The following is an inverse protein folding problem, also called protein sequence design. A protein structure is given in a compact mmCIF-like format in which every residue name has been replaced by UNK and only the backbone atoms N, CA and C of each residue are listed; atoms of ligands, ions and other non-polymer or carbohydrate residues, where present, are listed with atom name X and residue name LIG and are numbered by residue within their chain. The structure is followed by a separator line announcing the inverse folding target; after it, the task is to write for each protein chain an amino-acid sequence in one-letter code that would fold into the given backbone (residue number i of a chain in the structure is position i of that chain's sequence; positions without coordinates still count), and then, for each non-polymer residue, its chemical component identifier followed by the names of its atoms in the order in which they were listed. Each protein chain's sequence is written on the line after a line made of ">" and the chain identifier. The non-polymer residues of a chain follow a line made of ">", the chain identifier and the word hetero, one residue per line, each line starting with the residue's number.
data_IF_321655915539
#
_entry.id   IF_321655915539
#
_cell.length_a   1.000
_cell.length_b   1.000
_cell.length_c   1.000
_cell.angle_alpha   90.00
_cell.angle_beta   90.00
_cell.angle_gamma   90.00
#
_symmetry.space_group_name_H-M   'P 1'
#
loop_
_entity.id
_entity.type
_entity.pdbx_description
1 polymer ?
#
# COMPACT_ATOMS: atom_id res chain seq x y z
N UNK A 1 14.05 -4.29 3.35
CA UNK A 1 12.95 -3.56 3.77
C UNK A 1 12.31 -2.42 2.49
N UNK A 2 11.18 -2.69 1.46
CA UNK A 2 10.52 -2.08 0.87
C UNK A 2 9.40 -1.08 1.23
N UNK A 3 9.59 0.35 0.63
CA UNK A 3 8.85 1.28 1.18
C UNK A 3 7.51 1.79 0.33
N UNK A 4 6.22 1.57 -0.52
CA UNK A 4 5.21 1.41 -1.10
C UNK A 4 4.69 2.52 -0.55
N UNK A 5 4.44 3.47 -1.59
CA UNK A 5 3.61 4.96 -1.49
C UNK A 5 2.71 4.94 -2.68
N UNK A 6 1.49 4.75 -1.24
CA UNK A 6 0.05 5.02 -2.20
C UNK A 6 -0.45 6.21 -2.21
N UNK A 7 -0.61 6.94 -3.62
CA UNK A 7 -1.68 8.23 -3.92
C UNK A 7 -2.82 7.49 -4.03
N UNK A 8 -3.65 8.50 -3.53
CA UNK A 8 -5.37 8.40 -3.51
C UNK A 8 -5.12 9.72 -4.10
N UNK A 9 -6.24 9.78 -5.31
CA UNK A 9 -6.47 10.80 -5.79
C UNK A 9 -7.93 10.81 -6.40
N UNK A 10 -8.99 11.96 -5.63
CA UNK A 10 -10.16 12.00 -5.63
C UNK A 10 -10.76 11.02 -4.38
N UNK A 11 -11.98 11.67 -4.19
CA UNK A 11 -12.62 11.44 -2.66
C UNK A 11 -12.04 10.88 -1.75
N UNK A 12 -10.52 10.94 -1.51
CA UNK A 12 -9.52 10.60 -1.00
C UNK A 12 -10.48 10.71 1.04
N UNK A 13 -11.19 11.49 0.77
CA UNK A 13 -11.98 11.92 2.31
C UNK A 13 -13.15 10.66 3.04
N UNK A 14 -13.11 9.88 1.63
CA UNK A 14 -14.19 8.26 2.14
C UNK A 14 -13.13 7.26 2.49
N UNK A 15 -11.83 7.32 1.66
CA UNK A 15 -10.73 6.57 2.41
C UNK A 15 -10.25 6.15 3.64
N UNK A 16 -10.12 5.29 4.46
CA UNK A 16 -10.36 5.65 5.90
C UNK A 16 -8.85 4.48 6.24
N UNK A 17 -8.98 3.61 5.44
CA UNK A 17 -7.42 2.59 5.43
C UNK A 17 -7.08 2.27 3.75
N UNK A 18 -5.93 1.75 3.74
CA UNK A 18 -5.28 1.37 3.05
C UNK A 18 -4.72 -0.38 3.43
N UNK A 19 -5.02 -1.41 2.79
CA UNK A 19 -4.75 -2.78 2.85
C UNK A 19 -3.66 -3.15 2.09
N UNK A 20 -2.48 -3.53 1.78
CA UNK A 20 -1.36 -3.83 0.98
C UNK A 20 -1.05 -5.29 0.97
N UNK A 21 -1.68 -6.46 0.05
CA UNK A 21 -1.27 -7.84 0.08
C UNK A 21 -0.56 -8.23 -0.82
N UNK A 22 0.76 -9.24 -0.32
CA UNK A 22 1.46 -9.80 -1.65
C UNK A 22 0.87 -10.88 -2.05
N UNK A 23 1.55 -11.55 -3.41
CA UNK A 23 0.79 -12.50 -4.05
C UNK A 23 -0.85 -11.84 -4.45
N UNK A 24 -1.10 -11.23 -5.11
CA UNK A 24 -2.53 -10.27 -5.37
C UNK A 24 -3.71 -11.44 -4.73
N UNK A 25 -3.45 -11.44 -3.55
CA UNK A 25 -4.72 -11.98 -2.86
C UNK A 25 -4.87 -11.14 -1.50
N UNK A 26 -5.32 -10.44 -1.12
CA UNK A 26 -5.73 -10.07 0.64
C UNK A 26 -6.49 -11.40 1.27
N UNK A 27 -6.15 -12.10 2.45
CA UNK A 27 -6.87 -12.56 3.38
C UNK A 27 -8.58 -12.80 3.74
N UNK A 28 -9.89 -12.47 3.54
CA UNK A 28 -10.39 -12.31 4.65
C UNK A 28 -10.71 -12.05 5.70
N UNK A 29 -10.29 -12.90 6.32
CA UNK A 29 -9.44 -13.32 7.85
C UNK A 29 -8.71 -12.21 8.29
N UNK A 30 -7.80 -11.63 7.55
CA UNK A 30 -6.67 -11.22 7.70
C UNK A 30 -7.03 -10.11 8.97
N UNK A 31 -6.74 -10.79 10.46
CA UNK A 31 -7.32 -10.00 11.45
C UNK A 31 -6.35 -8.86 11.40
N UNK A 32 -6.56 -7.82 11.28
CA UNK A 32 -6.60 -5.92 10.75
C UNK A 32 -4.95 -5.30 11.63
N UNK A 33 -4.68 -6.23 12.23
CA UNK A 33 -4.05 -6.11 13.39
C UNK A 33 -2.47 -6.64 13.52
N UNK A 34 -2.18 -7.63 12.76
CA UNK A 34 -1.16 -8.68 12.99
C UNK A 34 -0.80 -9.04 11.88
N UNK A 35 -1.04 -8.42 10.75
CA UNK A 35 -0.18 -8.70 9.60
C UNK A 35 0.63 -7.66 8.80
N UNK A 36 1.67 -8.03 9.41
CA UNK A 36 2.85 -6.60 9.23
C UNK A 36 2.79 -6.11 7.63
N UNK A 37 2.07 -6.43 6.70
CA UNK A 37 2.03 -5.62 5.34
C UNK A 37 0.69 -4.86 5.56
N UNK A 38 0.04 -4.41 7.18
CA UNK A 38 -1.19 -4.21 7.05
C UNK A 38 -1.07 -2.50 7.33
N UNK A 39 -1.01 -1.42 6.47
CA UNK A 39 -0.61 -0.01 6.71
C UNK A 39 -1.31 0.78 7.31
N UNK A 40 -1.54 1.23 8.26
CA UNK A 40 -1.84 2.67 8.67
C UNK A 40 -1.20 3.34 8.16
N UNK A 41 -1.82 4.89 7.50
CA UNK A 41 -1.16 5.84 7.22
C UNK A 41 -1.96 6.92 7.23
N UNK A 42 -1.17 8.15 8.06
CA UNK A 42 -1.71 9.21 8.19
C UNK A 42 -2.06 10.13 7.28
N UNK A 43 -3.03 10.61 6.96
CA UNK A 43 -4.06 11.45 5.78
C UNK A 43 -3.16 12.64 5.47
N UNK A 44 -2.45 13.11 4.84
CA UNK A 44 -1.67 13.96 4.33
C UNK A 44 -2.51 15.75 4.17
N UNK A 45 -3.40 15.43 3.18
CA UNK A 45 -4.53 16.39 3.21
C UNK A 45 -5.72 15.71 2.21
N UNK A 46 -6.90 16.99 2.46
CA UNK A 46 -8.56 16.57 1.86
C UNK A 46 -8.50 16.08 0.08
N UNK A 47 -7.31 16.96 -0.36
CA UNK A 47 -7.25 16.44 -1.86
C UNK A 47 -6.54 15.67 -2.28
N UNK A 48 -5.02 15.17 -1.68
CA UNK A 48 -4.56 14.12 -1.76
C UNK A 48 -4.09 13.17 -1.21
N UNK A 49 -4.21 12.35 -0.58
CA UNK A 49 -3.99 11.76 0.47
C UNK A 49 -2.99 10.51 0.16
N UNK A 50 -1.64 10.29 1.25
CA UNK A 50 -0.84 9.56 0.92
C UNK A 50 -0.68 8.45 2.16
N UNK A 51 -0.63 7.47 1.61
CA UNK A 51 -0.67 5.90 1.93
C UNK A 51 1.08 5.50 2.25
N UNK A 52 1.58 5.58 3.30
CA UNK A 52 3.11 4.60 2.96
C UNK A 52 2.83 3.24 4.00
N UNK A 53 3.97 2.53 3.11
CA UNK A 53 3.63 0.65 3.46
C UNK A 53 4.87 0.45 3.07
N UNK A 54 5.49 0.00 4.45
CA UNK A 54 6.82 -1.06 4.96
C UNK A 54 6.32 -1.99 4.64
N UNK A 55 6.97 -3.01 3.65
CA UNK A 55 7.23 -4.65 3.57
C UNK A 55 8.64 -5.05 3.62
N UNK A 56 8.64 -5.85 4.05
CA UNK A 56 9.82 -7.08 4.09
C UNK A 56 10.27 -7.27 3.31
N UNK A 57 9.22 -8.50 2.55
CA UNK A 57 9.63 -9.15 1.31
C UNK A 57 7.96 -9.82 0.42
N UNK A 58 7.84 -8.63 -0.53
CA UNK A 58 6.48 -8.53 -1.24
C UNK A 58 6.26 -9.54 -2.04
N UNK A 59 5.71 -10.49 -1.83
CA UNK A 59 5.37 -10.85 -3.21
C UNK A 59 4.46 -10.57 -4.08
N UNK A 60 5.01 -10.41 -5.53
CA UNK A 60 4.41 -9.52 -6.31
C UNK A 60 3.36 -10.45 -7.30
N UNK A 61 2.46 -10.12 -8.03
CA UNK A 61 2.23 -8.79 -7.51
C UNK A 61 1.51 -8.69 -6.46
N UNK A 62 1.02 -7.00 -6.02
CA UNK A 62 0.37 -6.62 -4.90
C UNK A 62 -0.94 -6.06 -5.09
N UNK A 63 -1.77 -6.45 -4.18
CA UNK A 63 -3.34 -6.01 -4.12
C UNK A 63 -3.48 -4.88 -3.46
N UNK A 64 -3.75 -3.67 -4.00
CA UNK A 64 -3.77 -2.50 -3.02
C UNK A 64 -5.17 -2.14 -2.98
N UNK A 65 -5.83 -2.40 -1.50
CA UNK A 65 -7.36 -1.97 -1.32
C UNK A 65 -7.20 -1.12 -0.54
N UNK A 66 -8.14 -0.11 -1.00
CA UNK A 66 -8.75 1.08 -0.44
C UNK A 66 -9.98 0.66 0.24
N UNK A 67 -10.12 0.94 1.53
CA UNK A 67 -11.21 0.48 2.71
C UNK A 67 -12.30 1.96 3.13
N UNK A 68 -13.45 2.02 2.91
CA UNK A 68 -14.44 2.68 3.64
C UNK A 68 -14.48 3.14 4.97
N UNK A 69 -15.20 3.48 5.43
CA UNK A 69 -15.49 4.22 6.94
C UNK A 69 -15.88 2.75 7.61
N UNK A 70 -17.21 2.00 6.92
CA UNK A 70 -17.72 0.97 6.73
C UNK A 70 -17.26 -0.33 7.14
N UNK A 71 -15.88 0.11 6.45
CA UNK A 71 -15.32 -1.11 6.61
C UNK A 71 -15.44 -1.73 4.99
N UNK A 72 -15.92 -1.33 3.79
CA UNK A 72 -16.35 -1.92 2.73
C UNK A 72 -14.66 -1.81 1.81
N UNK A 73 -14.46 -2.53 0.68
CA UNK A 73 -13.54 -2.20 0.07
C UNK A 73 -14.06 -1.40 -1.07
N UNK A 74 -13.64 -0.03 -1.25
CA UNK A 74 -13.73 1.32 -2.04
C UNK A 74 -13.29 0.42 -3.66
N UNK A 75 -12.15 0.10 -3.87
CA UNK A 75 -11.50 0.01 -4.94
C UNK A 75 -10.49 -1.03 -4.61
N UNK A 76 -10.38 -1.90 -5.57
CA UNK A 76 -8.89 -2.53 -5.32
C UNK A 76 -8.45 -2.87 -6.47
N UNK A 77 -7.16 -3.15 -6.59
CA UNK A 77 -6.01 -3.30 -7.53
C UNK A 77 -4.95 -4.06 -7.35
N UNK A 78 -4.51 -4.70 -8.49
CA UNK A 78 -3.58 -5.52 -8.33
C UNK A 78 -2.45 -4.53 -9.70
N UNK A 79 -1.16 -4.14 -8.12
CA UNK A 79 -0.17 -3.29 -8.80
C UNK A 79 1.33 -4.28 -8.80
N UNK A 80 1.89 -3.82 -9.70
CA UNK A 80 3.14 -4.38 -10.07
C UNK A 80 4.12 -2.76 -10.00
N UNK A 81 4.45 -2.95 -8.52
CA UNK A 81 5.64 -1.73 -7.66
C UNK A 81 6.72 -1.49 -9.00
N UNK A 82 6.89 -0.56 -9.53
CA UNK A 82 8.26 -0.27 -10.17
C UNK A 82 9.25 0.46 -9.09
N UNK A 83 9.77 -0.83 -8.82
CA UNK A 83 11.39 -1.06 -7.20
C UNK A 83 12.04 0.33 -7.51
N UNK A 84 12.92 1.29 -6.75
CA UNK A 84 14.06 2.04 -7.28
C UNK A 84 14.50 1.79 -5.85
N UNK A 85 15.39 1.60 -5.93
CA UNK A 85 16.88 1.09 -5.19
C UNK A 85 17.31 2.49 -4.56
N UNK A 86 16.62 3.12 -3.34
CA UNK A 86 17.13 4.11 -2.38
C UNK A 86 17.98 4.43 -1.20
N UNK A 87 18.68 3.33 -1.31
CA UNK A 87 19.98 3.57 -0.94
C UNK A 87 20.96 2.11 -1.05
N UNK A 88 22.41 1.64 -0.06
CA UNK A 88 22.81 1.07 -0.63
C UNK A 88 23.53 0.31 -1.68
N UNK A 89 24.25 -0.59 -1.93
CA UNK A 89 25.43 -1.51 -3.10
C UNK A 89 24.56 -2.04 -3.71
N UNK A 90 24.64 -2.25 -5.33
CA UNK A 90 24.00 -3.50 -5.99
C UNK A 90 24.15 -4.75 -5.41
N UNK A 91 25.52 -5.67 -5.20
CA UNK A 91 25.80 -5.97 -4.40
C UNK A 91 24.74 -6.60 -3.13
N UNK A 92 24.69 -6.27 -2.17
CA UNK A 92 23.71 -6.38 -0.87
C UNK A 92 22.38 -6.12 -0.74
N UNK A 93 21.58 -5.57 -2.19
CA UNK A 93 20.07 -5.15 -1.85
C UNK A 93 20.14 -4.08 -1.49
N UNK A 94 19.74 -3.27 -1.15
CA UNK A 94 19.31 -1.70 -1.04
C UNK A 94 17.66 -1.74 -0.78
N UNK A 95 17.61 -0.82 0.34
CA UNK A 95 16.27 -0.45 0.59
C UNK A 95 15.53 0.29 -0.76
N UNK A 96 14.35 -0.44 -0.83
CA UNK A 96 13.80 0.11 -2.52
C UNK A 96 12.79 1.04 -1.51
N UNK A 97 12.23 1.64 -2.76
CA UNK A 97 10.82 2.42 -2.69
C UNK A 97 10.21 2.45 -4.27
N UNK A 98 8.75 2.55 -3.82
CA UNK A 98 7.94 2.38 -5.28
C UNK A 98 6.82 3.26 -4.96
N UNK A 99 5.90 3.62 -5.81
CA UNK A 99 4.90 4.82 -5.76
C UNK A 99 3.87 3.93 -6.72
N UNK A 100 2.60 3.73 -6.31
CA UNK A 100 1.34 3.52 -6.94
C UNK A 100 0.33 4.63 -6.84
N UNK A 101 -0.49 4.71 -7.68
CA UNK A 101 -1.65 5.91 -7.73
C UNK A 101 -2.92 5.09 -7.75
N UNK A 102 -4.05 5.42 -6.97
CA UNK A 102 -5.30 4.62 -6.77
C UNK A 102 -6.44 5.81 -6.96
N UNK A 103 -7.32 5.82 -7.45
CA UNK A 103 -8.53 6.81 -7.16
C UNK A 103 -10.10 5.11 -6.66
N UNK A 104 -10.74 5.70 -6.04
CA UNK A 104 -11.85 5.17 -5.38
C UNK A 104 -13.07 5.49 -6.59
#
# INVERSE_FOLDING_TARGET
>A
MQTLTVHVEDEAGAVQKVRVCGGGNCPDDATLDVDPNIVSAEKSSDEVAVWTATLSYPEEPLLVQLIGSDGSVLEERLVSPDWRLTGGNERCGGPAAAEVTLRP
#
